data_IF_414105561554
#
_entry.id   IF_414105561554
#
_cell.length_a   1.000
_cell.length_b   1.000
_cell.length_c   1.000
_cell.angle_alpha   90.00
_cell.angle_beta   90.00
_cell.angle_gamma   90.00
#
_symmetry.space_group_name_H-M   'P 1'
#
loop_
_entity.id
_entity.type
_entity.pdbx_description
1 polymer ?
#
# COMPACT_ATOMS: atom_id res chain seq x y z
N UNK A 1 -21.58 -10.14 -11.41
CA UNK A 1 -20.59 -9.08 -11.31
C UNK A 1 -19.73 -9.14 -10.08
N UNK A 2 -20.26 -8.79 -8.94
CA UNK A 2 -19.44 -9.07 -7.36
C UNK A 2 -18.35 -9.99 -7.60
N UNK A 3 -18.19 -11.20 -7.70
CA UNK A 3 -17.31 -12.35 -8.07
C UNK A 3 -16.50 -12.47 -8.72
N UNK A 4 -17.06 -11.36 -10.18
CA UNK A 4 -15.66 -11.56 -11.00
C UNK A 4 -15.45 -9.88 -10.44
N UNK A 5 -15.09 -8.99 -10.24
CA UNK A 5 -14.60 -8.15 -9.39
C UNK A 5 -13.90 -8.45 -8.07
N UNK A 6 -14.07 -9.51 -7.40
CA UNK A 6 -13.18 -10.06 -6.54
C UNK A 6 -12.32 -10.85 -6.84
N UNK A 7 -12.36 -12.05 -7.91
CA UNK A 7 -11.41 -12.39 -8.68
C UNK A 7 -10.36 -11.53 -9.56
N UNK A 8 -11.27 -10.65 -9.75
CA UNK A 8 -9.92 -9.56 -11.10
C UNK A 8 -9.23 -8.56 -10.12
N UNK A 9 -9.47 -7.86 -8.79
CA UNK A 9 -8.67 -7.80 -7.73
C UNK A 9 -7.66 -8.72 -7.52
N UNK A 10 -7.97 -9.71 -6.85
CA UNK A 10 -6.51 -10.82 -6.55
C UNK A 10 -6.13 -10.77 -7.89
N UNK A 11 -6.57 -11.21 -8.69
CA UNK A 11 -5.25 -11.24 -9.89
C UNK A 11 -4.38 -9.59 -10.48
N UNK A 12 -5.33 -8.87 -10.43
CA UNK A 12 -4.48 -7.43 -10.46
C UNK A 12 -3.17 -7.21 -9.28
N UNK A 13 -3.36 -7.63 -8.45
CA UNK A 13 -2.93 -7.64 -7.08
C UNK A 13 -1.70 -8.51 -6.99
N UNK A 14 -2.05 -9.76 -7.57
CA UNK A 14 -0.80 -10.88 -7.38
C UNK A 14 -0.22 -10.55 -9.29
N UNK A 15 -0.87 -10.15 -9.99
CA UNK A 15 0.07 -9.73 -11.12
C UNK A 15 1.01 -8.32 -10.74
N UNK A 16 0.79 -7.56 -10.00
CA UNK A 16 1.33 -6.35 -9.58
C UNK A 16 2.39 -6.54 -8.71
N UNK A 17 2.34 -7.30 -7.76
CA UNK A 17 3.65 -8.15 -6.71
C UNK A 17 4.39 -8.98 -7.22
N UNK A 18 4.11 -10.00 -8.28
CA UNK A 18 4.96 -10.86 -9.19
C UNK A 18 5.82 -9.62 -9.83
N UNK A 19 4.90 -8.79 -10.50
CA UNK A 19 5.78 -7.10 -11.53
C UNK A 19 6.94 -6.98 -11.07
N UNK A 20 6.26 -6.42 -9.17
CA UNK A 20 7.52 -5.07 -8.85
C UNK A 20 8.88 -6.65 -8.18
N UNK A 21 8.01 -7.96 -7.84
CA UNK A 21 9.49 -8.63 -7.31
C UNK A 21 10.29 -8.81 -8.63
N UNK A 22 9.89 -9.61 -9.88
CA UNK A 22 10.99 -9.07 -11.02
C UNK A 22 11.74 -7.87 -10.88
N UNK A 23 11.56 -6.57 -11.06
CA UNK A 23 11.95 -5.09 -11.68
C UNK A 23 12.76 -5.35 -9.98
N UNK A 24 12.94 -5.74 -8.77
CA UNK A 24 13.40 -6.16 -8.03
C UNK A 24 14.67 -6.85 -7.79
N UNK A 25 14.59 -7.95 -8.83
CA UNK A 25 15.14 -9.43 -8.96
C UNK A 25 16.28 -8.50 -9.63
N UNK A 26 15.33 -8.20 -11.08
CA UNK A 26 16.40 -7.28 -12.43
C UNK A 26 17.30 -6.34 -11.98
N UNK A 27 17.07 -5.46 -10.32
CA UNK A 27 17.59 -4.12 -10.46
C UNK A 27 17.27 -3.33 -11.65
N UNK A 28 15.85 -3.14 -12.08
CA UNK A 28 15.37 -2.82 -13.41
C UNK A 28 15.00 -1.61 -13.39
N UNK A 29 15.93 -0.26 -12.94
CA UNK A 29 16.03 0.66 -12.46
C UNK A 29 14.85 1.27 -11.18
N UNK A 30 14.54 0.41 -10.71
CA UNK A 30 13.34 0.80 -9.42
C UNK A 30 14.17 -0.39 -7.87
N UNK A 31 14.05 0.97 -6.58
CA UNK A 31 14.80 0.86 -6.36
C UNK A 31 13.92 0.89 -4.44
N UNK A 32 12.77 -0.11 -4.55
CA UNK A 32 12.14 -0.05 -2.91
C UNK A 32 12.97 0.44 -1.48
N UNK A 33 12.25 1.14 -0.90
CA UNK A 33 13.05 1.21 0.34
C UNK A 33 12.02 0.41 1.68
N UNK A 34 13.01 -0.44 1.46
CA UNK A 34 12.77 -1.45 2.99
C UNK A 34 11.50 -1.04 4.00
N UNK A 35 12.13 0.32 4.36
CA UNK A 35 11.06 0.86 5.67
C UNK A 35 9.60 0.81 5.09
N UNK A 36 9.36 1.63 3.80
CA UNK A 36 8.16 1.14 2.89
C UNK A 36 7.53 0.32 3.09
N UNK A 37 8.02 -1.19 2.76
CA UNK A 37 7.43 -2.12 2.97
C UNK A 37 7.15 -2.85 4.06
N UNK A 38 7.90 -2.74 4.97
CA UNK A 38 7.79 -3.33 6.58
C UNK A 38 6.01 -2.35 7.02
N UNK A 39 6.49 -1.42 6.87
CA UNK A 39 5.13 -0.34 7.25
C UNK A 39 3.92 -0.40 6.63
N UNK A 40 4.17 -0.61 5.36
CA UNK A 40 2.56 -1.38 4.32
C UNK A 40 2.32 -2.67 4.77
N UNK A 41 3.33 -3.56 5.18
CA UNK A 41 2.85 -5.08 5.92
C UNK A 41 2.59 -5.03 7.12
N UNK A 42 3.03 -4.36 8.30
CA UNK A 42 2.49 -3.95 9.49
C UNK A 42 0.93 -3.05 9.50
N UNK A 43 0.78 -1.82 8.84
CA UNK A 43 -0.44 -1.55 8.68
C UNK A 43 -1.70 -2.17 7.84
N UNK A 44 -1.34 -3.41 7.04
CA UNK A 44 -2.13 -3.85 6.03
C UNK A 44 -2.98 -5.19 6.91
N UNK A 45 -1.69 -5.63 7.91
CA UNK A 45 -1.86 -6.72 8.87
C UNK A 45 -2.97 -6.32 10.12
N UNK A 46 -2.63 -4.93 10.58
CA UNK A 46 -3.47 -4.49 11.37
C UNK A 46 -5.04 -3.95 10.98
N UNK A 47 -4.93 -3.68 9.77
CA UNK A 47 -5.76 -3.12 8.83
C UNK A 47 -6.96 -4.50 8.64
N UNK A 48 -6.15 -5.35 8.32
CA UNK A 48 -7.00 -6.95 7.86
C UNK A 48 -7.30 -7.26 9.36
N UNK A 49 -6.95 -7.37 10.33
CA UNK A 49 -7.01 -8.13 11.36
C UNK A 49 -8.50 -7.30 12.44
N UNK A 50 -8.46 -5.69 12.31
CA UNK A 50 -9.29 -4.88 12.65
C UNK A 50 -10.85 -4.95 12.03
N UNK A 51 -10.72 -4.81 10.57
CA UNK A 51 -11.48 -5.37 9.44
C UNK A 51 -12.55 -6.36 9.69
N UNK A 52 -11.41 -7.60 9.83
CA UNK A 52 -12.49 -9.07 10.25
C UNK A 52 -12.79 -8.80 11.40
N UNK A 53 -12.68 -8.39 12.61
CA UNK A 53 -13.07 -8.23 13.70
C UNK A 53 -14.28 -7.31 13.70
N UNK A 54 -14.47 -5.52 13.41
CA UNK A 54 -15.60 -5.09 12.99
C UNK A 54 -16.24 -5.78 11.91
N UNK A 55 -15.96 -6.23 11.03
CA UNK A 55 -17.60 -6.27 10.04
C UNK A 55 -17.35 -7.97 9.92
N UNK A 56 -17.44 -8.88 11.02
CA UNK A 56 -17.72 -10.03 11.03
C UNK A 56 -17.62 -11.12 10.08
N UNK A 57 -15.52 -10.83 9.78
CA UNK A 57 -15.52 -11.82 8.71
C UNK A 57 -16.15 -11.65 7.02
N UNK A 58 -16.78 -10.33 6.96
CA UNK A 58 -16.84 -10.34 5.54
C UNK A 58 -15.66 -10.19 4.65
N UNK A 59 -15.12 -11.03 4.04
CA UNK A 59 -14.13 -11.20 3.05
C UNK A 59 -14.04 -10.94 1.96
N UNK A 60 -15.49 -11.12 1.63
CA UNK A 60 -15.49 -10.42 -0.36
C UNK A 60 -15.49 -8.66 -0.23
N UNK A 61 -16.08 -8.51 1.02
CA UNK A 61 -16.39 -6.68 0.68
C UNK A 61 -14.76 -6.19 0.57
N UNK A 62 -14.07 -6.85 2.00
CA UNK A 62 -12.33 -6.72 1.87
C UNK A 62 -11.13 -7.21 1.10
N UNK A 63 -11.90 -7.70 -0.11
CA UNK A 63 -11.09 -8.28 -0.82
C UNK A 63 -9.55 -7.57 -1.25
N UNK A 64 -9.79 -6.47 -1.51
CA UNK A 64 -8.30 -5.50 -1.68
C UNK A 64 -7.30 -5.22 -0.57
N UNK A 65 -7.73 -5.26 1.08
CA UNK A 65 -7.33 -5.29 2.28
C UNK A 65 -6.58 -6.82 2.39
N UNK A 66 -7.26 -8.20 1.68
CA UNK A 66 -6.57 -9.42 2.10
C UNK A 66 -5.49 -9.49 0.77
N UNK A 67 -5.86 -8.72 -0.58
CA UNK A 67 -4.81 -9.30 -1.30
C UNK A 67 -3.76 -8.26 -1.55
N UNK A 68 -3.93 -6.85 -0.10
CA UNK A 68 -2.57 -6.26 0.01
C UNK A 68 -1.78 -6.96 0.74
N UNK A 69 -2.36 -7.34 2.25
CA UNK A 69 -1.60 -8.14 2.86
C UNK A 69 -0.88 -9.54 2.40
N UNK A 70 -1.22 -10.14 1.66
CA UNK A 70 -0.63 -10.77 0.12
C UNK A 70 0.27 -10.19 -0.33
N UNK A 71 0.14 -9.02 -1.07
CA UNK A 71 1.08 -8.34 -2.26
C UNK A 71 2.31 -7.66 -1.59
N UNK A 72 1.86 -6.98 -0.41
CA UNK A 72 3.17 -6.19 0.56
C UNK A 72 4.04 -7.40 1.10
N UNK A 73 3.45 -8.55 1.50
CA UNK A 73 4.52 -9.88 1.73
C UNK A 73 5.24 -10.40 1.10
N UNK A 74 4.74 -10.29 -0.05
CA UNK A 74 5.53 -10.78 -1.16
C UNK A 74 6.64 -10.07 -1.65
N UNK A 75 6.21 -8.73 -1.57
CA UNK A 75 7.27 -7.49 -2.17
C UNK A 75 8.25 -6.92 -0.81
N UNK A 76 7.51 -7.41 0.18
CA UNK A 76 8.22 -7.00 1.50
C UNK A 76 9.50 -8.20 1.59
N UNK A 77 9.30 -9.55 0.86
CA UNK A 77 10.30 -10.75 1.48
C UNK A 77 11.34 -10.63 0.24
N UNK A 78 10.57 -9.86 -0.73
CA UNK A 78 11.62 -9.68 -2.07
C UNK A 78 12.42 -8.83 -2.07
N UNK A 79 12.31 -7.44 -1.44
CA UNK A 79 12.96 -6.57 -1.08
C UNK A 79 13.83 -7.14 -0.08
N UNK A 80 13.85 -8.00 1.05
CA UNK A 80 14.78 -8.76 2.07
C UNK A 80 15.52 -9.61 1.59
N UNK A 81 15.47 -10.11 0.26
CA UNK A 81 16.09 -11.08 -0.51
C UNK A 81 16.79 -10.66 -1.64
N UNK A 82 16.63 -10.14 -2.10
CA UNK A 82 17.02 -9.02 -3.61
C UNK A 82 17.77 -7.32 -3.41
N UNK A 83 16.39 -6.97 -2.44
CA UNK A 83 16.79 -5.25 -2.56
C UNK A 83 17.96 -5.15 -1.65
N UNK A 84 18.05 -3.65 -1.83
CA UNK A 84 19.58 -3.16 -1.04
C UNK A 84 19.36 -3.24 0.36
N UNK A 85 20.26 -3.36 1.02
CA UNK A 85 20.23 -4.10 2.71
C UNK A 85 21.00 -2.89 3.13
N UNK A 86 20.18 -1.79 3.48
CA UNK A 86 20.37 -0.47 4.40
C UNK A 86 19.30 -0.65 5.77
N UNK A 87 18.97 -1.37 6.04
CA UNK A 87 17.99 -0.72 7.64
C UNK A 87 18.89 0.03 8.46
N UNK A 88 17.94 1.29 8.23
CA UNK A 88 18.82 2.56 9.16
C UNK A 88 16.82 2.61 9.55
N UNK A 89 16.34 2.50 11.25
CA UNK A 89 15.08 2.88 11.76
C UNK A 89 15.14 4.44 12.01
N UNK A 90 14.42 4.98 10.95
CA UNK A 90 14.49 6.73 11.02
C UNK A 90 13.50 7.01 12.34
N UNK A 91 13.86 8.19 12.40
CA UNK A 91 12.72 8.24 13.23
C UNK A 91 11.45 8.06 13.06
N UNK A 92 10.69 8.36 11.81
CA UNK A 92 9.39 8.50 11.18
C UNK A 92 8.93 6.65 11.21
N UNK A 93 10.34 6.09 11.38
CA UNK A 93 9.33 4.14 11.15
C UNK A 93 9.13 3.96 12.76
N UNK A 94 10.03 4.59 13.69
CA UNK A 94 9.57 4.36 14.85
C UNK A 94 8.59 4.83 15.40
N UNK A 95 8.19 6.53 14.44
CA UNK A 95 6.50 6.91 14.96
C UNK A 95 5.83 6.42 14.15
N UNK A 96 5.75 5.75 13.15
CA UNK A 96 4.77 4.95 12.40
C UNK A 96 4.40 3.50 13.55
N UNK A 97 5.73 2.75 13.83
CA UNK A 97 5.32 1.30 14.64
C UNK A 97 4.84 2.12 16.07
N UNK A 98 5.37 3.11 16.83
CA UNK A 98 4.76 3.17 17.99
C UNK A 98 2.87 3.71 17.66
N UNK A 99 2.50 4.27 16.40
CA UNK A 99 1.34 4.70 15.93
C UNK A 99 -0.01 3.20 16.13
N UNK A 100 1.29 2.49 15.58
CA UNK A 100 0.58 0.83 15.37
C UNK A 100 0.26 0.40 16.74
N UNK A 101 1.39 0.48 17.91
CA UNK A 101 1.22 0.04 18.91
C UNK A 101 0.05 1.16 19.45
N UNK A 102 -0.02 1.82 19.42
CA UNK A 102 -1.69 3.03 19.93
C UNK A 102 -2.99 2.30 19.67
N UNK A 103 -2.84 1.99 18.32
CA UNK A 103 -3.99 1.38 17.78
C UNK A 103 -4.37 0.03 18.13
N UNK A 104 -3.34 -0.68 18.50
CA UNK A 104 -3.80 -2.14 19.35
C UNK A 104 -4.10 -1.59 20.73
N UNK A 105 -3.84 -1.08 21.25
CA UNK A 105 -3.44 -0.58 22.54
C UNK A 105 -5.20 -0.09 22.73
N UNK A 106 -5.19 1.11 21.87
CA UNK A 106 -6.92 1.69 22.04
C UNK A 106 -8.01 0.34 22.05
N UNK A 107 -7.61 -0.32 20.66
CA UNK A 107 -8.66 -1.89 20.57
C UNK A 107 -9.26 -2.81 21.32
N UNK A 108 -7.73 -2.90 22.16
CA UNK A 108 -7.42 -3.94 23.24
C UNK A 108 -8.78 -3.41 24.71
N UNK A 109 -8.68 -1.98 24.53
CA UNK A 109 -8.96 -1.12 25.45
C UNK A 109 -10.18 -0.73 25.90
N UNK A 110 -10.65 -0.34 24.53
CA UNK A 110 -12.27 0.19 23.88
C UNK A 110 -13.28 -1.11 23.73
N UNK A 111 -12.37 -2.34 23.18
CA UNK A 111 -13.45 -3.01 22.43
C UNK A 111 -13.28 -2.63 20.82
N UNK A 112 -13.51 -1.01 20.38
CA UNK A 112 -13.79 -0.66 19.20
C UNK A 112 -12.91 -1.00 18.15
N UNK A 113 -12.74 -1.99 17.52
CA UNK A 113 -12.66 -2.60 16.07
C UNK A 113 -12.60 -1.45 15.15
N UNK A 114 -13.41 -1.14 15.31
CA UNK A 114 -14.15 -0.11 13.81
C UNK A 114 -13.18 1.23 14.01
N UNK A 115 -13.56 1.63 15.13
CA UNK A 115 -12.28 3.22 15.34
C UNK A 115 -11.36 2.48 15.06
N UNK A 116 -10.50 1.29 15.27
CA UNK A 116 -9.00 0.82 15.18
C UNK A 116 -8.87 0.42 13.92
N UNK A 117 -9.53 0.50 12.86
CA UNK A 117 -9.62 0.14 11.34
C UNK A 117 -9.53 1.56 11.00
N UNK A 118 -10.33 2.54 11.38
CA UNK A 118 -10.31 4.11 10.54
C UNK A 118 -8.83 4.37 11.13
N UNK A 119 -8.57 4.34 12.44
CA UNK A 119 -6.91 4.83 12.77
C UNK A 119 -6.14 4.22 11.92
N UNK A 120 -6.42 2.73 11.39
CA UNK A 120 -5.36 2.14 10.74
C UNK A 120 -5.75 2.63 9.42
N UNK A 121 -6.59 2.90 8.78
CA UNK A 121 -6.31 3.78 7.71
C UNK A 121 -5.58 5.37 7.38
N UNK A 122 -6.01 6.02 8.56
CA UNK A 122 -4.66 7.30 8.33
C UNK A 122 -3.67 7.01 8.83
N UNK A 123 -3.03 5.69 9.42
CA UNK A 123 -1.62 5.46 9.97
C UNK A 123 -1.09 4.88 8.48
N UNK A 124 -1.86 3.88 7.70
CA UNK A 124 -1.36 3.13 5.94
C UNK A 124 -1.38 4.48 5.08
N UNK A 125 -2.28 5.56 5.15
CA UNK A 125 -2.24 6.39 4.40
C UNK A 125 -0.97 7.65 4.73
N UNK A 126 0.04 8.00 5.95
CA UNK A 126 0.72 8.07 6.17
C UNK A 126 2.21 7.19 5.97
N UNK A 127 1.92 6.17 5.84
CA UNK A 127 2.77 5.02 5.54
C UNK A 127 3.73 5.29 3.71
N UNK A 128 3.22 5.99 2.92
CA UNK A 128 3.53 6.59 1.73
C UNK A 128 4.83 7.38 2.01
N UNK A 129 4.72 8.25 3.33
CA UNK A 129 5.65 9.43 3.06
C UNK A 129 7.24 8.77 2.96
N UNK A 130 8.08 7.26 3.59
CA UNK A 130 8.82 6.90 3.24
C UNK A 130 9.53 7.16 1.41
N UNK A 131 8.32 6.45 0.70
CA UNK A 131 8.59 6.43 -0.56
C UNK A 131 8.53 8.07 -1.03
N UNK A 132 7.68 8.92 -0.76
CA UNK A 132 7.62 10.72 -1.04
C UNK A 132 8.76 11.48 -1.04
N UNK A 133 9.66 10.78 0.21
CA UNK A 133 10.18 11.62 1.00
C UNK A 133 12.06 11.03 -0.30
N UNK A 134 12.02 9.59 -0.52
CA UNK A 134 12.49 8.97 -1.40
C UNK A 134 12.76 9.52 -2.62
N UNK A 135 11.64 9.93 -3.51
CA UNK A 135 11.17 10.35 -4.74
C UNK A 135 11.94 12.30 -4.87
N UNK A 136 11.19 12.65 -3.45
CA UNK A 136 12.34 14.16 -3.43
C UNK A 136 13.70 14.38 -3.07
N UNK A 137 14.12 13.39 -2.33
CA UNK A 137 15.42 13.28 -1.71
C UNK A 137 16.56 12.79 -2.72
N UNK A 138 16.24 11.38 -4.01
CA UNK A 138 17.05 11.32 -5.14
C UNK A 138 16.68 12.23 -6.37
N UNK A 139 15.38 13.41 -6.43
CA UNK A 139 14.80 13.90 -7.49
C UNK A 139 14.47 12.94 -9.06
N UNK A 140 14.54 12.15 -8.80
CA UNK A 140 14.12 11.30 -9.65
C UNK A 140 13.18 9.92 -9.70
N UNK A 141 12.59 9.48 -10.54
CA UNK A 141 11.70 8.46 -10.80
C UNK A 141 11.91 7.06 -9.88
N UNK A 142 11.82 6.21 -8.92
CA UNK A 142 12.21 5.68 -8.15
C UNK A 142 11.56 3.86 -8.40
N UNK A 143 10.17 4.27 -8.59
CA UNK A 143 9.31 3.49 -8.64
C UNK A 143 8.87 2.90 -10.12
N UNK A 144 7.62 2.06 -9.86
CA UNK A 144 6.90 1.27 -10.80
C UNK A 144 6.36 2.13 -11.60
N UNK A 145 5.81 2.93 -12.34
CA UNK A 145 4.61 3.74 -12.71
C UNK A 145 3.67 1.72 -12.89
N UNK A 146 3.54 0.88 -13.51
CA UNK A 146 2.78 -0.17 -13.72
C UNK A 146 2.57 -0.75 -12.06
N UNK A 147 3.33 -0.84 -11.84
CA UNK A 147 3.19 -1.45 -9.93
C UNK A 147 2.12 -0.81 -9.57
N UNK A 148 2.11 0.75 -9.28
CA UNK A 148 0.98 1.44 -8.64
C UNK A 148 0.00 1.80 -9.65
N UNK A 149 0.09 1.94 -11.03
CA UNK A 149 -1.13 1.78 -11.65
C UNK A 149 -2.09 0.84 -11.34
N UNK A 150 -1.35 -0.32 -11.39
CA UNK A 150 -2.61 -1.75 -10.93
C UNK A 150 -2.71 -1.89 -9.84
N UNK A 151 -2.26 -1.32 -8.89
CA UNK A 151 -3.21 -0.84 -7.77
C UNK A 151 -3.82 -0.18 -7.68
N UNK A 152 -3.61 1.16 -8.46
CA UNK A 152 -4.85 2.28 -8.62
C UNK A 152 -6.44 1.31 -9.07
N UNK A 153 -6.45 0.44 -10.19
CA UNK A 153 -7.14 -0.48 -11.03
C UNK A 153 -7.65 -1.23 -10.12
N UNK A 154 -6.95 -2.32 -9.22
CA UNK A 154 -7.34 -2.70 -8.14
C UNK A 154 -8.19 -2.31 -7.08
N UNK A 155 -7.83 -1.11 -6.57
CA UNK A 155 -8.52 -0.08 -5.99
C UNK A 155 -10.02 0.20 -6.19
N UNK A 156 -10.46 0.52 -7.38
CA UNK A 156 -11.10 0.76 -8.51
C UNK A 156 -12.21 -0.34 -8.65
N UNK A 157 -11.67 -1.36 -8.75
CA UNK A 157 -12.42 -2.54 -8.84
C UNK A 157 -13.06 -3.43 -7.87
N UNK A 158 -12.49 -2.45 -6.52
CA UNK A 158 -13.13 -3.17 -5.40
C UNK A 158 -13.70 -2.35 -4.77
N UNK A 159 -13.68 -1.21 -5.22
CA UNK A 159 -15.54 -0.10 -4.77
C UNK A 159 -16.66 -1.26 -4.99
N UNK A 160 -16.84 -1.51 -6.12
CA UNK A 160 -17.87 -2.29 -6.71
C UNK A 160 -17.97 -2.93 -5.59
N UNK A 161 -17.89 -4.56 -5.19
CA UNK A 161 -18.34 -5.06 -3.94
C UNK A 161 -18.42 -4.78 -2.99
N UNK A 162 -17.42 -3.67 -2.34
CA UNK A 162 -17.45 -2.73 -1.21
C UNK A 162 -19.19 -2.49 -0.94
N UNK A 163 -19.56 -1.34 -1.99
CA UNK A 163 -20.43 -0.22 -1.70
C UNK A 163 -21.56 -1.06 -2.28
N UNK A 164 -21.58 -2.46 -3.07
CA UNK A 164 -22.91 -3.45 -3.24
C UNK A 164 -22.91 -4.06 -2.70
N UNK A 165 -22.46 -4.28 -1.30
CA UNK A 165 -22.52 -4.72 0.13
C UNK A 165 -22.68 -3.95 0.95
N UNK A 166 -22.75 -2.79 0.99
CA UNK A 166 -22.99 -1.38 2.20
C UNK A 166 -21.54 -1.39 2.82
N UNK A 167 -20.64 -1.88 2.59
CA UNK A 167 -19.57 -2.26 3.59
C UNK A 167 -18.63 -1.14 3.85
N UNK A 168 -18.51 0.12 4.87
CA UNK A 168 -18.34 1.10 4.77
C UNK A 168 -16.90 1.23 5.37
N UNK A 169 -16.30 0.07 5.69
CA UNK A 169 -14.81 -0.33 6.28
C UNK A 169 -14.10 -0.11 4.99
N UNK A 170 -14.38 -1.00 3.92
CA UNK A 170 -14.20 -1.52 2.84
C UNK A 170 -14.01 -0.79 1.70
N UNK A 171 -15.01 0.43 1.80
CA UNK A 171 -14.98 1.83 0.74
C UNK A 171 -14.11 2.50 1.41
N UNK A 172 -14.11 2.74 2.68
CA UNK A 172 -12.95 3.53 3.44
C UNK A 172 -11.45 3.00 2.60
N UNK A 173 -11.31 1.79 2.64
CA UNK A 173 -9.98 1.26 2.46
C UNK A 173 -9.71 1.18 1.29
N UNK A 174 -10.45 1.00 0.20
CA UNK A 174 -10.57 0.75 -1.51
C UNK A 174 -10.59 1.93 -1.67
N UNK A 175 -11.13 3.59 -1.20
CA UNK A 175 -10.78 4.86 -1.85
C UNK A 175 -9.37 5.27 -1.31
N UNK A 176 -9.31 5.11 0.18
CA UNK A 176 -7.74 5.21 0.34
C UNK A 176 -7.02 5.16 -0.74
N UNK A 177 -6.59 3.98 -0.90
CA UNK A 177 -5.77 3.06 -1.72
C UNK A 177 -5.76 3.80 -3.00
N UNK A 178 -6.91 4.31 -3.80
CA UNK A 178 -7.27 4.70 -4.91
C UNK A 178 -6.35 6.17 -5.20
N UNK A 179 -6.58 6.94 -3.70
CA UNK A 179 -6.63 8.48 -3.33
C UNK A 179 -4.82 8.90 -3.01
N UNK A 180 -4.66 7.70 -1.94
CA UNK A 180 -2.71 7.63 -1.92
C UNK A 180 -2.30 7.12 -2.75
N UNK A 181 -2.62 6.63 -3.67
CA UNK A 181 -1.57 6.00 -4.82
C UNK A 181 -1.57 6.87 -5.75
N UNK A 182 -3.00 7.59 -6.19
CA UNK A 182 -2.70 8.32 -6.99
C UNK A 182 -2.08 9.40 -7.18
N UNK A 183 -1.71 9.82 -5.69
CA UNK A 183 -0.78 11.06 -5.26
C UNK A 183 0.70 10.79 -5.66
N UNK A 184 1.09 9.73 -5.10
CA UNK A 184 2.11 9.11 -5.46
C UNK A 184 2.42 9.09 -6.69
N UNK A 185 1.71 8.66 -7.54
CA UNK A 185 1.59 7.88 -9.48
C UNK A 185 2.03 9.70 -9.42
N UNK A 186 1.05 10.98 -9.43
CA UNK A 186 1.30 12.09 -9.29
C UNK A 186 2.94 12.34 -9.09
N UNK A 187 3.11 12.32 -8.23
CA UNK A 187 4.50 12.87 -7.44
C UNK A 187 5.53 12.13 -8.53
N UNK A 188 5.51 10.69 -8.71
CA UNK A 188 6.63 10.30 -10.01
C UNK A 188 6.19 10.53 -11.06
N UNK A 189 5.52 11.09 -11.48
CA UNK A 189 4.70 11.34 -13.08
C UNK A 189 5.79 12.86 -13.18
N UNK A 190 5.82 13.81 -12.08
CA UNK A 190 5.84 14.99 -11.80
C UNK A 190 7.96 14.99 -12.03
N UNK A 191 8.76 13.93 -11.50
CA UNK A 191 10.53 13.97 -11.21
C UNK A 191 10.59 13.62 -12.79
N UNK A 192 9.72 12.17 -13.46
CA UNK A 192 10.15 11.37 -14.49
C UNK A 192 9.95 12.78 -15.68
N UNK A 193 8.61 13.49 -15.58
CA UNK A 193 8.63 15.11 -16.97
C UNK A 193 9.86 15.87 -16.38
N UNK A 194 10.23 16.27 -15.60
CA UNK A 194 11.35 17.02 -14.94
C UNK A 194 13.09 16.27 -15.90
N UNK A 195 13.25 14.93 -14.96
CA UNK A 195 14.61 14.46 -15.82
C UNK A 195 14.63 14.31 -16.95
N UNK A 196 13.38 13.98 -18.00
CA UNK A 196 12.97 14.20 -19.80
C UNK A 196 13.73 16.06 -20.06
N UNK A 197 13.33 16.83 -19.64
CA UNK A 197 13.27 18.16 -20.13
C UNK A 197 14.84 17.90 -19.48
N UNK A 198 15.56 17.77 -18.76
CA UNK A 198 16.51 18.09 -18.36
C UNK A 198 17.75 17.47 -19.35
N UNK A 199 17.34 16.09 -19.59
CA UNK A 199 17.94 15.46 -20.63
C UNK A 199 18.31 15.97 -22.27
N UNK A 200 16.70 16.39 -22.55
CA UNK A 200 16.62 17.15 -23.66
C UNK A 200 16.95 18.68 -24.12
N UNK A 201 18.23 19.07 -23.01
CA UNK A 201 18.84 20.42 -22.89
C UNK A 201 20.39 20.37 -23.06
N UNK A 202 20.80 19.28 -22.83
CA UNK A 202 22.39 18.45 -22.79
C UNK A 202 22.26 18.16 -24.40
#
# INVERSE_FOLDING_TARGET
MKDLCVWLVGFVMITSAIRCMYQIRKRDGVSPTLSTWIIFFAGTILSLTTYIIAEKHDLRSGVLNIADVVATAIIFLSVIIWGERGMRFRPFEKWYLGGVVVIVVYGLFSGDAWGSNIFTQVLISAGYFPTIQKLLTEKRNTESFTVWGLIVVAGLLALYPAMANGNFLAVVYATRSVVSVSIVIAIMTYFELRSRKALSQT
#
